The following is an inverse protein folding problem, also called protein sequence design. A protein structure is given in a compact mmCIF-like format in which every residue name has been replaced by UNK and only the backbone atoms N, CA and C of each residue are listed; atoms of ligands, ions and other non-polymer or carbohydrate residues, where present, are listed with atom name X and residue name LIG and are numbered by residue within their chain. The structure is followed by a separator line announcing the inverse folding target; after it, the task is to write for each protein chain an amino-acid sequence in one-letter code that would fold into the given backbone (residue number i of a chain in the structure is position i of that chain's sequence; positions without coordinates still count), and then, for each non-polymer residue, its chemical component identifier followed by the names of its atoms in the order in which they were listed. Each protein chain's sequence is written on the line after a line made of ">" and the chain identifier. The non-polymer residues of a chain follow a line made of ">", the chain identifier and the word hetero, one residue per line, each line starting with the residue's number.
data_IF_810088548947
#
_entry.id   IF_810088548947
#
_cell.length_a   1.000
_cell.length_b   1.000
_cell.length_c   1.000
_cell.angle_alpha   90.00
_cell.angle_beta   90.00
_cell.angle_gamma   90.00
#
_symmetry.space_group_name_H-M   'P 1'
#
loop_
_entity.id
_entity.type
_entity.pdbx_description
1 polymer ?
#
# COMPACT_ATOMS: atom_id res chain seq x y z
N UNK A 1 3.01 1.27 -8.31
CA UNK A 1 4.46 2.35 -7.69
C UNK A 1 4.05 3.23 -6.95
N UNK A 2 3.42 4.22 -6.81
CA UNK A 2 3.01 5.25 -5.40
C UNK A 2 3.28 4.33 -3.93
N UNK A 3 2.14 3.38 -3.60
CA UNK A 3 1.96 2.68 -2.87
C UNK A 3 3.33 1.82 -2.27
N UNK A 4 4.03 1.63 -3.45
CA UNK A 4 5.27 0.69 -3.26
C UNK A 4 6.35 1.14 -2.50
N UNK A 5 6.82 2.50 -3.62
CA UNK A 5 7.82 3.75 -2.79
C UNK A 5 7.44 3.96 -1.68
N UNK A 6 5.76 4.25 -1.54
CA UNK A 6 5.71 4.61 0.24
C UNK A 6 6.13 3.45 1.23
N UNK A 7 5.44 2.19 1.10
CA UNK A 7 5.89 1.24 1.75
C UNK A 7 7.23 0.74 1.81
N UNK A 8 8.28 0.88 0.60
CA UNK A 8 9.43 0.54 0.41
C UNK A 8 10.50 1.66 1.33
N UNK A 9 10.26 3.08 0.99
CA UNK A 9 10.80 4.38 1.18
C UNK A 9 10.89 5.33 2.06
N UNK A 10 9.85 5.13 2.35
CA UNK A 10 8.96 6.26 3.48
C UNK A 10 10.37 6.40 5.15
N UNK A 11 9.96 5.35 5.19
CA UNK A 11 11.06 5.34 6.25
C UNK A 11 12.33 5.62 5.95
N UNK A 12 13.22 5.36 5.46
CA UNK A 12 13.93 5.89 4.45
C UNK A 12 14.00 7.79 4.38
N UNK A 13 13.16 7.98 4.17
CA UNK A 13 12.94 9.29 4.08
C UNK A 13 13.39 10.11 4.88
N UNK A 14 11.97 9.42 6.14
CA UNK A 14 12.07 10.61 7.25
C UNK A 14 13.18 10.41 8.05
N UNK A 15 13.99 9.09 7.95
CA UNK A 15 14.87 9.02 8.71
C UNK A 15 16.27 10.32 7.90
N UNK A 16 16.58 10.33 6.94
CA UNK A 16 17.02 10.57 6.35
C UNK A 16 17.01 12.37 6.46
N UNK A 17 15.73 12.55 6.77
CA UNK A 17 15.46 14.06 7.08
C UNK A 17 15.93 14.41 8.61
N UNK A 18 16.39 13.18 9.38
CA UNK A 18 16.36 12.90 11.20
C UNK A 18 14.68 13.39 11.61
N UNK A 19 13.98 12.56 11.17
CA UNK A 19 13.16 12.24 11.87
C UNK A 19 13.63 11.28 13.36
N UNK A 20 13.32 11.57 14.64
CA UNK A 20 13.93 10.58 15.43
C UNK A 20 12.97 8.64 15.37
N UNK A 21 13.84 7.88 15.15
CA UNK A 21 12.49 6.27 14.93
C UNK A 21 11.78 6.36 16.13
N UNK A 22 12.40 7.11 17.24
CA UNK A 22 11.30 6.77 18.31
C UNK A 22 9.87 7.55 18.52
N UNK A 23 9.96 8.66 17.15
CA UNK A 23 8.88 9.31 16.78
C UNK A 23 7.91 9.01 15.12
N UNK A 24 8.68 7.94 14.60
CA UNK A 24 8.54 7.76 13.04
C UNK A 24 7.12 7.05 12.68
N UNK A 25 6.41 6.92 14.31
CA UNK A 25 4.95 6.27 13.94
C UNK A 25 3.99 7.02 13.83
N UNK A 26 4.48 8.47 13.72
CA UNK A 26 3.59 9.57 13.99
C UNK A 26 3.19 9.96 12.16
N UNK A 27 4.60 9.39 11.39
CA UNK A 27 4.56 9.90 10.34
C UNK A 27 3.20 8.87 9.73
N UNK A 28 3.20 7.42 9.61
CA UNK A 28 2.74 5.95 9.65
C UNK A 28 1.20 6.13 9.74
N UNK A 29 0.97 7.03 10.76
CA UNK A 29 -0.71 7.15 11.00
C UNK A 29 -1.71 7.85 10.07
N UNK A 30 -0.90 8.62 9.22
CA UNK A 30 -1.78 9.60 8.23
C UNK A 30 -2.05 8.84 7.20
N UNK A 31 -1.51 8.50 6.63
CA UNK A 31 -1.60 7.28 5.07
C UNK A 31 -3.64 6.56 5.61
N UNK A 32 -2.87 5.57 6.47
CA UNK A 32 -4.54 4.62 6.69
C UNK A 32 -5.87 5.28 7.18
N UNK A 33 -5.24 6.18 8.32
CA UNK A 33 -6.50 7.62 8.49
C UNK A 33 -7.07 7.76 7.21
N UNK A 34 -6.12 8.26 5.91
CA UNK A 34 -6.89 9.19 5.50
C UNK A 34 -7.55 7.72 3.90
N UNK A 35 -6.47 6.74 3.86
CA UNK A 35 -7.58 6.14 3.18
C UNK A 35 -9.05 5.36 3.83
N UNK A 36 -8.89 5.30 5.00
CA UNK A 36 -10.12 4.94 6.10
C UNK A 36 -11.40 5.81 5.94
N UNK A 37 -10.84 7.15 5.46
CA UNK A 37 -11.91 7.95 5.36
C UNK A 37 -12.04 8.74 3.78
N UNK A 38 -11.32 8.65 3.22
CA UNK A 38 -10.95 8.89 1.63
C UNK A 38 -11.72 8.06 0.51
N UNK A 39 -11.58 6.73 0.82
CA UNK A 39 -12.09 5.63 -0.22
C UNK A 39 -13.40 5.53 -0.10
N UNK A 40 -14.49 5.67 0.96
CA UNK A 40 -16.07 5.79 0.95
C UNK A 40 -16.32 6.74 0.60
N UNK A 41 -15.82 7.87 0.84
CA UNK A 41 -16.10 9.71 0.18
C UNK A 41 -16.32 9.40 -1.06
N UNK A 42 -15.04 9.07 -2.00
CA UNK A 42 -15.18 8.82 -3.75
C UNK A 42 -16.11 8.29 -3.87
N UNK A 43 -16.05 6.79 -3.14
CA UNK A 43 -17.42 6.19 -3.85
C UNK A 43 -18.59 6.44 -3.64
N UNK A 44 -19.23 7.04 -2.46
CA UNK A 44 -20.10 7.61 -2.50
C UNK A 44 -20.35 8.84 -3.42
N UNK A 45 -19.79 10.20 -3.71
CA UNK A 45 -19.59 11.12 -4.25
C UNK A 45 -19.91 10.61 -6.28
N UNK A 46 -18.70 9.74 -5.85
CA UNK A 46 -18.52 9.46 -7.78
C UNK A 46 -20.13 8.64 -8.06
N UNK A 47 -20.58 7.94 -7.29
CA UNK A 47 -21.72 7.36 -7.81
C UNK A 47 -22.59 8.25 -7.97
N UNK A 48 -22.85 9.76 -7.39
CA UNK A 48 -23.91 10.54 -7.40
C UNK A 48 -23.31 11.47 -8.46
N UNK A 49 -21.95 11.74 -9.53
CA UNK A 49 -20.96 12.62 -9.56
C UNK A 49 -21.63 11.81 -11.54
N UNK A 50 -22.09 12.96 -12.00
CA UNK A 50 -22.05 12.65 -13.88
C UNK A 50 -21.66 14.33 -14.38
N UNK A 51 -20.68 14.02 -15.32
CA UNK A 51 -20.08 15.47 -16.17
C UNK A 51 -19.68 14.41 -17.32
N UNK A 52 -19.16 15.39 -18.58
CA UNK A 52 -18.54 15.12 -19.61
C UNK A 52 -17.70 13.99 -19.68
N UNK A 53 -17.10 13.76 -18.80
CA UNK A 53 -16.41 12.61 -18.54
C UNK A 53 -16.45 11.55 -18.61
N UNK A 54 -17.84 11.52 -17.59
CA UNK A 54 -17.94 10.05 -17.17
C UNK A 54 -18.29 10.85 -15.31
N UNK A 55 -18.98 9.30 -14.95
CA UNK A 55 -18.75 9.33 -13.51
C UNK A 55 -17.50 9.37 -12.65
N UNK A 56 -16.79 8.51 -12.93
CA UNK A 56 -15.36 8.09 -12.16
C UNK A 56 -14.25 9.16 -12.78
N UNK A 57 -14.10 9.54 -14.64
CA UNK A 57 -12.67 10.14 -14.28
C UNK A 57 -13.00 11.04 -13.84
N UNK A 58 -13.71 12.12 -13.39
CA UNK A 58 -13.36 13.77 -12.81
C UNK A 58 -12.24 13.60 -11.67
N UNK A 59 -12.79 12.33 -11.23
CA UNK A 59 -12.30 12.45 -9.49
C UNK A 59 -10.40 11.53 -9.82
N UNK A 60 -9.81 11.30 -10.89
CA UNK A 60 -8.85 10.51 -11.77
C UNK A 60 -7.91 11.57 -12.74
N UNK A 61 -8.93 12.75 -13.38
CA UNK A 61 -8.57 14.06 -13.87
C UNK A 61 -7.45 14.80 -12.99
N UNK A 62 -8.39 14.57 -11.74
CA UNK A 62 -7.90 15.75 -10.67
C UNK A 62 -6.81 15.48 -10.05
N UNK A 63 -7.31 14.04 -9.12
CA UNK A 63 -6.19 13.29 -8.19
C UNK A 63 -5.04 12.66 -8.85
N UNK A 64 -5.30 12.50 -9.81
CA UNK A 64 -3.38 12.18 -10.83
C UNK A 64 -2.37 13.35 -10.44
N UNK A 65 -2.91 14.41 -11.30
CA UNK A 65 -1.79 15.42 -11.49
C UNK A 65 -1.27 16.40 -10.21
N UNK A 66 -2.54 16.33 -8.99
CA UNK A 66 -2.09 16.47 -7.60
C UNK A 66 -1.36 15.39 -6.99
N UNK A 67 -1.17 14.16 -7.46
CA UNK A 67 -0.39 13.27 -6.72
C UNK A 67 0.65 13.55 -7.13
N UNK A 68 0.87 13.30 -8.29
CA UNK A 68 2.39 13.93 -9.31
C UNK A 68 3.10 15.05 -9.12
N UNK A 69 2.44 15.71 -8.63
CA UNK A 69 3.11 16.86 -7.69
C UNK A 69 3.57 16.65 -6.58
N UNK A 70 2.98 16.13 -5.48
CA UNK A 70 3.35 15.51 -4.42
C UNK A 70 4.26 14.40 -4.67
N UNK A 71 4.19 13.43 -5.27
CA UNK A 71 5.27 12.30 -5.91
C UNK A 71 7.07 12.98 -6.03
N UNK A 72 6.69 14.48 -6.67
CA UNK A 72 7.77 15.32 -6.65
C UNK A 72 8.28 16.06 -5.57
N UNK A 73 7.11 16.61 -5.01
CA UNK A 73 7.66 17.24 -3.80
C UNK A 73 8.44 16.35 -2.70
N UNK A 74 7.74 15.65 -2.04
CA UNK A 74 7.87 14.60 -1.35
C UNK A 74 9.27 14.05 -0.93
N UNK A 75 10.05 13.57 -1.72
CA UNK A 75 11.05 13.44 -1.38
C UNK A 75 12.19 14.21 -1.43
N UNK A 76 11.63 15.53 -2.32
CA UNK A 76 12.38 17.08 -2.44
C UNK A 76 12.52 17.80 -1.06
N UNK A 77 11.79 17.09 0.33
CA UNK A 77 11.47 17.55 1.29
C UNK A 77 13.43 18.39 1.85
N UNK A 78 14.14 17.61 2.03
CA UNK A 78 15.23 18.66 2.29
C UNK A 78 16.12 19.32 1.48
N UNK A 79 15.76 19.26 0.35
CA UNK A 79 16.53 20.27 -0.56
C UNK A 79 16.28 21.98 -0.40
N UNK A 80 14.46 22.37 0.01
CA UNK A 80 14.33 23.19 0.05
C UNK A 80 14.98 24.33 1.35
N UNK A 81 16.18 24.14 1.56
CA UNK A 81 16.74 24.76 2.70
C UNK A 81 15.91 24.89 4.01
N UNK A 82 14.76 23.79 4.73
CA UNK A 82 14.54 24.14 6.43
C UNK A 82 15.29 23.38 7.00
N UNK A 83 16.59 22.67 6.43
CA UNK A 83 17.48 22.12 7.68
C UNK A 83 16.85 20.86 8.69
N UNK A 84 18.19 20.36 8.54
CA UNK A 84 18.56 18.51 9.11
C UNK A 84 17.25 18.75 10.51
N UNK A 85 16.79 17.68 10.29
CA UNK A 85 15.59 17.27 11.69
C UNK A 85 14.76 18.94 11.98
N UNK A 86 14.47 19.68 11.13
CA UNK A 86 14.18 21.40 11.49
C UNK A 86 12.38 20.30 11.45
N UNK A 87 11.68 20.96 12.39
CA UNK A 87 9.76 20.66 12.52
C UNK A 87 9.66 21.26 11.08
N UNK A 88 10.05 22.01 10.25
CA UNK A 88 9.59 22.34 9.31
C UNK A 88 9.61 21.03 7.80
N UNK A 89 10.50 20.33 7.95
CA UNK A 89 10.90 19.61 7.07
C UNK A 89 10.62 18.49 6.98
N UNK A 90 10.12 18.31 8.64
CA UNK A 90 9.64 16.66 8.92
C UNK A 90 7.80 17.02 8.70
N UNK A 91 7.31 17.74 8.55
CA UNK A 91 5.93 18.68 8.57
C UNK A 91 5.51 18.52 7.59
N UNK A 92 6.85 18.91 6.22
CA UNK A 92 6.62 19.51 5.25
C UNK A 92 6.12 17.71 5.04
N UNK A 93 6.90 17.16 4.71
CA UNK A 93 7.40 15.59 4.66
C UNK A 93 6.10 14.77 4.94
N UNK A 94 5.64 15.21 6.21
CA UNK A 94 4.37 14.56 6.59
C UNK A 94 3.10 15.18 5.64
N UNK A 95 3.10 16.18 5.52
CA UNK A 95 1.93 16.71 4.81
C UNK A 95 1.80 16.49 3.41
N UNK A 96 2.77 15.64 2.63
CA UNK A 96 3.13 15.51 1.16
C UNK A 96 2.85 14.09 1.25
N UNK A 97 3.28 13.39 2.66
CA UNK A 97 2.96 11.85 2.61
C UNK A 97 0.99 11.95 2.53
N UNK A 98 0.51 12.68 3.50
CA UNK A 98 -0.70 12.52 3.96
C UNK A 98 -1.43 13.04 2.78
N UNK A 99 -0.71 13.79 1.37
CA UNK A 99 -1.69 14.25 0.09
C UNK A 99 -1.30 13.14 -0.67
N UNK A 100 0.06 12.77 -0.72
CA UNK A 100 0.11 11.39 -1.41
C UNK A 100 -0.79 9.83 -1.32
N UNK A 101 -1.20 9.81 -0.03
CA UNK A 101 -1.96 8.88 0.33
C UNK A 101 -3.56 9.44 -0.25
N UNK A 102 -3.95 10.38 0.16
CA UNK A 102 -4.96 10.91 0.01
C UNK A 102 -5.55 10.91 -1.41
N UNK A 103 -4.38 11.14 -2.44
CA UNK A 103 -4.28 11.27 -3.91
C UNK A 103 -4.16 9.94 -4.78
N UNK A 104 -3.35 8.69 -3.90
CA UNK A 104 -3.50 7.65 -4.80
C UNK A 104 -5.18 7.24 -4.43
N UNK A 105 -5.27 7.27 -3.52
CA UNK A 105 -6.75 6.47 -3.03
C UNK A 105 -8.02 7.26 -3.48
N UNK A 106 -7.89 8.29 -3.88
CA UNK A 106 -8.65 8.91 -4.58
C UNK A 106 -8.52 8.85 -6.12
N UNK A 107 -7.33 8.13 -6.46
CA UNK A 107 -7.08 7.20 -7.85
C UNK A 107 -7.28 6.23 -7.75
N UNK A 108 -7.36 5.30 -7.18
CA UNK A 108 -7.43 3.98 -7.05
C UNK A 108 -8.96 3.64 -6.72
N UNK A 109 -9.97 4.03 -6.11
CA UNK A 109 -11.42 3.81 -6.05
C UNK A 109 -11.90 3.97 -7.34
N UNK A 110 -11.80 4.86 -8.10
CA UNK A 110 -12.51 5.36 -9.74
C UNK A 110 -11.80 4.19 -10.36
N UNK A 111 -10.95 3.76 -10.42
CA UNK A 111 -9.76 2.77 -11.20
C UNK A 111 -10.49 1.17 -10.82
N UNK A 112 -10.42 0.80 -9.65
CA UNK A 112 -11.52 -0.23 -9.30
C UNK A 112 -12.61 -0.24 -9.35
N UNK A 113 -13.75 0.71 -9.49
CA UNK A 113 -14.88 0.97 -10.01
C UNK A 113 -15.37 0.54 -11.33
N UNK A 114 -14.65 1.21 -12.04
CA UNK A 114 -14.82 1.12 -13.60
C UNK A 114 -14.10 -0.47 -13.79
N UNK A 115 -13.87 -0.89 -13.57
CA UNK A 115 -13.94 -3.07 -14.01
C UNK A 115 -14.92 -3.47 -13.20
N UNK A 116 -15.71 -2.84 -12.26
CA UNK A 116 -16.67 -3.65 -11.80
C UNK A 116 -17.63 -2.47 -12.37
N UNK A 117 -17.85 -1.60 -13.01
CA UNK A 117 -18.97 -1.24 -14.09
C UNK A 117 -19.13 -1.15 -15.67
N UNK A 118 -18.23 -1.71 -16.29
CA UNK A 118 -18.01 -1.55 -17.41
C UNK A 118 -17.81 -3.02 -18.20
N UNK A 119 -17.09 -3.90 -16.89
CA UNK A 119 -16.38 -5.29 -17.36
C UNK A 119 -17.53 -6.46 -16.92
N UNK A 120 -17.80 -7.52 -18.86
CA UNK A 120 -18.81 -7.95 -17.70
C UNK A 120 -18.66 -9.19 -16.97
N UNK A 121 -19.21 -10.12 -16.21
CA UNK A 121 -19.15 -11.07 -15.67
C UNK A 121 -18.22 -12.12 -16.03
N UNK A 122 -18.11 -12.73 -17.13
CA UNK A 122 -17.42 -13.39 -18.11
C UNK A 122 -15.79 -12.79 -18.07
N UNK A 123 -16.08 -11.70 -18.17
CA UNK A 123 -14.24 -10.92 -18.25
C UNK A 123 -13.71 -10.53 -16.57
N UNK A 124 -14.54 -10.51 -16.40
CA UNK A 124 -14.31 -9.68 -14.09
C UNK A 124 -12.51 -9.94 -14.10
N UNK A 125 -13.47 -11.87 -13.92
CA UNK A 125 -11.80 -12.11 -13.08
C UNK A 125 -10.17 -11.64 -14.26
N UNK A 126 -10.62 -12.02 -15.61
CA UNK A 126 -9.06 -11.62 -16.29
C UNK A 126 -8.97 -9.85 -16.02
N UNK A 127 -9.91 -9.10 -15.41
CA UNK A 127 -9.36 -7.81 -15.81
C UNK A 127 -8.97 -7.33 -14.49
N UNK A 128 -9.51 -7.87 -13.54
CA UNK A 128 -8.85 -7.85 -12.13
C UNK A 128 -7.66 -8.70 -12.49
N UNK A 129 -6.92 -9.71 -12.79
CA UNK A 129 -5.68 -10.48 -12.93
C UNK A 129 -4.68 -9.42 -13.63
N UNK A 130 -5.06 -8.89 -14.51
CA UNK A 130 -4.24 -8.00 -15.24
C UNK A 130 -3.84 -6.45 -14.49
N UNK A 131 -5.41 -6.00 -13.78
CA UNK A 131 -4.42 -5.00 -12.69
C UNK A 131 -3.44 -5.05 -12.19
N UNK A 132 -4.00 -6.65 -11.14
CA UNK A 132 -2.52 -6.82 -10.37
C UNK A 132 -1.28 -7.08 -10.90
N UNK A 133 -1.64 -8.01 -12.35
CA UNK A 133 -0.08 -7.66 -12.84
C UNK A 133 0.43 -6.19 -13.18
N UNK A 134 -0.25 -5.44 -13.48
CA UNK A 134 0.55 -4.62 -13.76
C UNK A 134 1.12 -3.52 -12.59
N UNK A 135 -0.24 -3.81 -11.56
CA UNK A 135 0.17 -3.18 -10.18
C UNK A 135 1.59 -3.85 -8.99
N UNK A 136 1.77 -5.12 -9.96
CA UNK A 136 3.17 -5.93 -8.87
C UNK A 136 4.20 -5.25 -9.98
N UNK A 137 4.16 -5.02 -11.28
CA UNK A 137 5.08 -4.57 -12.34
C UNK A 137 5.50 -3.49 -11.82
N UNK A 138 4.86 -2.18 -12.25
CA UNK A 138 4.70 -1.25 -11.24
C UNK A 138 5.52 -1.27 -9.70
N UNK A 139 5.13 -1.88 -8.85
CA UNK A 139 6.26 -1.82 -7.57
C UNK A 139 7.34 -2.62 -7.72
N UNK A 140 7.50 -3.74 -8.34
CA UNK A 140 9.42 -4.04 -8.98
C UNK A 140 9.74 -2.91 -9.38
N UNK A 141 9.42 -2.32 -10.66
CA UNK A 141 10.24 -0.91 -10.89
C UNK A 141 10.50 0.00 -9.86
N UNK A 142 9.33 0.49 -9.03
CA UNK A 142 9.49 1.22 -8.04
C UNK A 142 10.54 1.09 -7.01
N UNK A 143 10.52 -0.18 -6.61
CA UNK A 143 11.43 -0.53 -5.56
C UNK A 143 12.60 -0.36 -6.25
N UNK A 144 13.11 -1.50 -6.99
CA UNK A 144 14.14 -1.92 -7.61
C UNK A 144 14.99 -0.78 -8.04
N UNK A 145 14.51 0.44 -8.91
CA UNK A 145 15.22 1.58 -9.41
C UNK A 145 15.99 2.44 -8.78
N UNK A 146 16.10 2.63 -7.51
CA UNK A 146 17.32 3.05 -6.70
C UNK A 146 18.39 2.26 -7.05
N UNK A 147 18.55 1.44 -6.55
CA UNK A 147 19.59 -0.31 -6.61
C UNK A 147 19.91 0.08 -8.71
N UNK A 148 18.84 -0.04 -8.97
CA UNK A 148 19.63 -0.14 -10.56
C UNK A 148 20.32 1.08 -11.05
N UNK A 149 20.29 2.21 -10.92
CA UNK A 149 20.53 3.68 -10.92
C UNK A 149 22.41 4.03 -10.22
N UNK A 150 22.00 3.17 -8.70
CA UNK A 150 23.10 3.10 -8.32
C UNK A 150 24.42 2.17 -8.86
N UNK A 151 24.45 0.79 -9.43
CA UNK A 151 24.89 0.34 -10.27
C UNK A 151 25.16 1.12 -11.64
N UNK A 152 24.68 1.58 -11.85
CA UNK A 152 24.58 2.37 -13.49
C UNK A 152 25.99 3.58 -12.79
N UNK A 153 25.83 3.97 -11.77
CA UNK A 153 27.18 4.32 -11.22
C UNK A 153 26.78 5.96 -10.49
N UNK A 154 25.29 6.17 -10.31
CA UNK A 154 24.70 7.37 -9.83
C UNK A 154 25.04 7.30 -8.22
N UNK A 155 25.43 8.63 -7.43
CA UNK A 155 25.27 8.78 -6.27
C UNK A 155 24.70 8.10 -5.44
N UNK A 156 24.34 7.17 -4.53
CA UNK A 156 23.51 6.58 -3.30
C UNK A 156 23.70 7.57 -2.02
N UNK A 157 24.70 8.39 -2.55
CA UNK A 157 24.57 9.28 -0.86
C UNK A 157 24.67 10.77 -0.99
N UNK A 158 23.89 11.19 -0.38
CA UNK A 158 23.65 12.78 -0.43
C UNK A 158 24.11 13.38 0.97
N UNK A 159 24.09 15.15 0.89
CA UNK A 159 24.49 15.80 2.13
C UNK A 159 23.32 15.44 3.05
N UNK A 160 24.02 16.13 4.40
CA UNK A 160 23.28 15.28 5.74
C UNK A 160 21.98 16.00 5.55
N UNK A 161 20.17 15.42 5.69
CA UNK A 161 19.01 16.03 5.50
C UNK A 161 18.44 16.20 3.69
N UNK A 162 19.42 15.80 2.94
CA UNK A 162 19.15 15.46 1.99
C UNK A 162 18.61 13.86 1.23
N UNK A 163 17.61 13.31 0.55
CA UNK A 163 17.38 12.65 0.06
C UNK A 163 18.41 11.87 -0.87
N UNK A 164 19.18 10.88 -1.32
CA UNK A 164 19.98 10.76 -2.50
C UNK A 164 18.83 10.86 -3.83
N UNK A 165 19.84 11.29 -5.14
CA UNK A 165 19.40 11.11 -6.21
C UNK A 165 18.72 10.40 -6.88
N UNK A 166 19.16 9.28 -6.49
CA UNK A 166 18.82 7.71 -7.20
C UNK A 166 17.33 7.18 -6.08
N UNK A 167 16.94 8.09 -4.99
CA UNK A 167 15.47 7.96 -4.88
C UNK A 167 14.78 8.57 -5.13
N UNK A 168 15.32 10.03 -5.58
CA UNK A 168 14.57 11.28 -5.75
C UNK A 168 13.92 11.32 -7.34
N UNK A 169 15.06 10.15 -8.13
CA UNK A 169 14.55 9.84 -9.56
C UNK A 169 13.47 9.06 -9.29
N UNK A 170 13.38 7.89 -8.66
CA UNK A 170 11.99 6.94 -8.67
C UNK A 170 10.73 7.35 -8.39
N UNK A 171 11.03 8.41 -7.50
CA UNK A 171 9.75 9.37 -7.13
C UNK A 171 9.39 9.97 -8.58
N UNK A 172 10.21 10.44 -9.23
CA UNK A 172 10.15 11.24 -10.36
C UNK A 172 9.46 10.50 -11.55
N UNK A 173 9.81 9.23 -11.75
CA UNK A 173 9.37 8.31 -12.82
C UNK A 173 7.62 7.80 -12.46
N UNK A 174 8.07 7.87 -10.93
CA UNK A 174 6.21 7.15 -10.62
C UNK A 174 5.33 8.47 -10.60
N UNK A 175 5.67 9.44 -10.28
CA UNK A 175 5.47 10.89 -11.14
C UNK A 175 4.82 10.85 -12.79
N UNK A 176 5.83 11.30 -13.15
CA UNK A 176 5.41 10.78 -14.52
C UNK A 176 4.40 9.66 -15.33
N UNK A 177 4.57 8.72 -14.42
CA UNK A 177 3.99 7.23 -14.79
C UNK A 177 2.57 7.56 -14.43
N UNK A 178 2.43 7.99 -13.29
CA UNK A 178 0.91 8.50 -12.25
C UNK A 178 0.24 9.57 -13.50
N UNK A 179 1.10 10.42 -13.82
CA UNK A 179 0.14 11.55 -14.38
C UNK A 179 -0.31 11.04 -15.96
N UNK A 180 0.79 10.46 -16.36
CA UNK A 180 0.57 9.98 -18.01
C UNK A 180 -0.64 8.89 -18.26
N UNK A 181 -0.74 8.34 -17.17
CA UNK A 181 -1.83 6.96 -17.03
C UNK A 181 -3.01 7.57 -16.49
N UNK A 182 -2.97 8.53 -15.51
CA UNK A 182 -4.00 8.87 -15.32
C UNK A 182 -4.93 9.80 -16.38
N UNK A 183 -4.26 10.69 -17.18
CA UNK A 183 -4.97 11.79 -18.44
C UNK A 183 -5.13 10.42 -19.84
N UNK A 184 -4.14 9.28 -20.13
CA UNK A 184 -4.48 8.37 -20.92
C UNK A 184 -6.09 7.56 -20.66
N UNK A 185 -6.00 7.25 -18.90
CA UNK A 185 -7.05 6.55 -18.55
C UNK A 185 -8.62 7.69 -18.90
N UNK A 186 -8.58 8.66 -18.47
CA UNK A 186 -9.74 9.83 -18.47
C UNK A 186 -9.97 10.01 -19.99
N UNK A 187 -8.46 9.96 -21.06
CA UNK A 187 -8.98 10.21 -22.81
C UNK A 187 -9.68 9.07 -23.21
N UNK A 188 -9.22 7.68 -22.64
CA UNK A 188 -9.33 6.31 -23.75
C UNK A 188 -10.63 5.74 -23.05
N UNK A 189 -10.76 5.66 -21.95
CA UNK A 189 -12.32 4.97 -21.29
C UNK A 189 -13.39 6.20 -21.55
N UNK A 190 -14.38 5.40 -22.03
CA UNK A 190 -15.82 6.17 -21.94
C UNK A 190 -17.08 5.52 -21.15
N UNK A 191 -17.17 6.15 -19.98
CA UNK A 191 -18.24 5.38 -19.26
C UNK A 191 -19.23 5.57 -19.81
N UNK A 192 -20.64 4.62 -19.23
CA UNK A 192 -21.97 4.19 -20.10
C UNK A 192 -22.40 5.62 -19.19
N UNK A 193 -23.71 6.03 -19.70
CA UNK A 193 -24.56 7.16 -19.68
C UNK A 193 -25.54 6.54 -18.24
N UNK A 194 -25.91 7.35 -17.41
CA UNK A 194 -26.68 6.85 -16.17
C UNK A 194 -27.84 5.48 -16.50
N UNK A 195 -28.66 5.99 -17.57
CA UNK A 195 -29.49 5.49 -17.99
C UNK A 195 -29.49 3.91 -18.95
N UNK A 196 -28.04 4.42 -19.67
CA UNK A 196 -27.50 2.91 -20.04
C UNK A 196 -27.09 1.74 -18.93
N UNK A 197 -26.22 2.62 -17.98
CA UNK A 197 -25.88 2.21 -16.95
C UNK A 197 -26.76 1.06 -15.80
N UNK A 198 -27.64 1.99 -15.63
CA UNK A 198 -29.26 1.50 -14.24
C UNK A 198 -29.52 0.12 -15.59
N UNK A 199 -29.89 0.42 -16.70
CA UNK A 199 -30.41 -0.72 -17.79
C UNK A 199 -29.37 -1.98 -17.32
N UNK A 200 -28.08 -1.86 -17.88
CA UNK A 200 -27.30 -3.15 -17.69
C UNK A 200 -27.47 -3.62 -16.54
N UNK A 201 -27.29 -2.98 -15.48
CA UNK A 201 -27.05 -3.01 -13.92
C UNK A 201 -28.69 -3.73 -13.12
N UNK A 202 -30.02 -3.66 -13.68
CA UNK A 202 -30.80 -3.99 -13.10
C UNK A 202 -31.36 -2.83 -12.17
N UNK A 203 -30.73 -1.84 -11.81
CA UNK A 203 -31.14 -0.70 -11.03
C UNK A 203 -32.59 0.00 -11.46
N UNK A 204 -33.53 -0.47 -10.37
CA UNK A 204 -34.71 0.65 -10.36
C UNK A 204 -34.12 2.03 -9.75
N UNK A 205 -34.93 2.91 -9.96
CA UNK A 205 -34.63 4.17 -9.25
C UNK A 205 -35.32 4.24 -7.63
N UNK A 206 -36.34 3.23 -7.47
CA UNK A 206 -37.19 3.49 -5.90
C UNK A 206 -35.76 2.92 -4.65
N UNK A 207 -34.50 2.28 -5.52
CA UNK A 207 -33.52 1.51 -4.51
C UNK A 207 -32.68 2.37 -3.70
N UNK A 208 -32.64 3.96 -4.37
CA UNK A 208 -31.37 4.63 -3.86
C UNK A 208 -31.52 5.09 -2.34
N UNK A 209 -32.65 4.92 -1.73
CA UNK A 209 -33.05 5.50 -0.80
C UNK A 209 -32.67 5.00 0.91
N UNK A 210 -32.13 3.55 0.67
CA UNK A 210 -32.50 3.08 1.64
C UNK A 210 -30.73 3.26 2.50
N UNK A 211 -31.22 3.51 3.78
CA UNK A 211 -29.57 4.61 4.72
C UNK A 211 -29.46 3.02 5.37
N UNK A 212 -28.15 2.28 4.56
CA UNK A 212 -27.35 1.51 5.29
C UNK A 212 -26.89 2.00 6.48
N UNK A 213 -27.57 0.83 7.88
CA UNK A 213 -27.16 1.20 9.05
C UNK A 213 -26.08 0.40 9.32
N UNK A 214 -24.77 1.18 9.07
CA UNK A 214 -23.52 0.36 9.32
C UNK A 214 -23.46 -0.50 11.16
N UNK A 215 -23.53 0.15 11.87
CA UNK A 215 -23.90 -0.07 13.09
C UNK A 215 -25.03 -1.95 13.21
N UNK A 216 -26.02 -1.59 12.78
CA UNK A 216 -26.68 -2.79 12.24
C UNK A 216 -26.08 -3.90 11.72
N UNK A 217 -25.48 -3.20 10.71
CA UNK A 217 -24.18 -4.53 9.80
C UNK A 217 -23.38 -5.08 10.57
N UNK A 218 -22.85 -4.14 11.48
CA UNK A 218 -21.66 -5.03 12.46
C UNK A 218 -22.45 -6.30 13.28
N UNK A 219 -23.68 -5.31 13.71
CA UNK A 219 -24.08 -6.72 14.53
C UNK A 219 -24.34 -7.65 14.11
N UNK A 220 -25.02 -7.96 12.88
CA UNK A 220 -25.31 -8.99 12.15
C UNK A 220 -24.17 -9.65 11.39
N UNK A 221 -23.34 -9.36 11.53
CA UNK A 221 -22.37 -9.50 10.80
C UNK A 221 -21.88 -11.32 10.99
N UNK A 222 -21.60 -12.13 10.46
CA UNK A 222 -21.39 -13.74 10.90
C UNK A 222 -19.94 -13.88 11.25
N UNK A 223 -19.81 -14.92 11.94
CA UNK A 223 -18.79 -15.40 12.61
C UNK A 223 -17.52 -15.20 11.97
N UNK A 224 -17.80 -15.79 11.08
CA UNK A 224 -16.60 -15.83 10.01
C UNK A 224 -15.66 -14.24 9.65
N UNK A 225 -16.59 -13.11 9.34
CA UNK A 225 -16.45 -12.08 9.40
C UNK A 225 -15.60 -11.50 10.67
N UNK A 226 -15.72 -11.64 11.66
CA UNK A 226 -15.00 -11.28 13.18
C UNK A 226 -13.84 -12.07 13.26
N UNK A 227 -13.87 -13.62 12.65
CA UNK A 227 -12.59 -14.48 12.99
C UNK A 227 -11.27 -14.14 11.62
N UNK A 228 -11.93 -13.67 10.30
CA UNK A 228 -10.75 -12.72 9.56
C UNK A 228 -10.45 -11.76 10.00
N UNK A 229 -11.39 -10.88 10.49
CA UNK A 229 -10.97 -9.35 10.80
C UNK A 229 -10.28 -9.36 12.00
N UNK A 230 -10.00 -10.28 12.95
CA UNK A 230 -9.32 -10.42 13.84
C UNK A 230 -7.33 -10.74 13.25
N UNK A 231 -8.00 -12.16 12.36
CA UNK A 231 -6.14 -12.68 11.92
C UNK A 231 -5.58 -11.07 10.83
N UNK A 232 -6.66 -10.80 10.32
CA UNK A 232 -5.86 -9.57 9.59
C UNK A 232 -5.67 -8.03 9.93
N UNK A 233 -6.04 -8.02 11.56
CA UNK A 233 -5.52 -7.10 12.39
C UNK A 233 -4.22 -7.29 12.70
N UNK A 234 -3.74 -8.56 13.18
CA UNK A 234 -2.54 -9.00 13.21
C UNK A 234 -1.64 -8.52 12.52
N UNK A 235 -2.11 -9.54 11.03
CA UNK A 235 -1.11 -9.58 10.28
C UNK A 235 -0.85 -7.55 9.60
N UNK A 236 -1.66 -7.12 9.43
CA UNK A 236 -1.49 -6.13 8.84
C UNK A 236 -0.84 -4.50 10.20
N UNK A 237 -0.99 -5.23 11.54
CA UNK A 237 -0.20 -4.86 12.58
C UNK A 237 1.29 -5.18 12.21
N UNK A 238 1.99 -6.13 12.22
CA UNK A 238 2.77 -6.39 12.04
C UNK A 238 3.60 -6.26 10.37
N UNK A 239 3.18 -5.92 9.60
CA UNK A 239 3.38 -5.30 8.39
C UNK A 239 3.97 -3.99 8.31
N UNK A 240 2.72 -3.42 9.11
CA UNK A 240 3.26 -1.80 9.38
C UNK A 240 4.72 -1.63 9.97
N UNK A 241 5.34 -2.35 11.08
CA UNK A 241 6.19 -2.10 11.54
C UNK A 241 7.69 -2.78 10.38
N UNK A 242 6.85 -3.91 9.59
CA UNK A 242 8.29 -4.09 8.65
C UNK A 242 8.11 -3.10 7.66
N UNK A 243 7.08 -2.10 7.46
CA UNK A 243 7.50 -0.85 6.31
C UNK A 243 7.98 0.67 6.79
N UNK A 244 7.75 0.97 8.52
CA UNK A 244 8.17 1.59 8.91
C UNK A 244 9.64 1.56 9.29
N UNK A 245 10.67 -0.02 9.73
CA UNK A 245 11.23 0.18 10.38
C UNK A 245 12.73 -0.82 9.91
N UNK A 246 12.43 -1.29 9.01
CA UNK A 246 13.00 -2.39 8.03
C UNK A 246 14.12 -2.17 7.68
N UNK A 247 14.73 -1.17 7.00
CA UNK A 247 15.74 -0.62 6.43
C UNK A 247 16.58 0.09 7.73
N UNK A 248 16.06 0.88 8.77
CA UNK A 248 17.08 0.83 9.74
C UNK A 248 17.34 -0.18 10.20
N UNK A 249 16.85 -1.44 10.51
CA UNK A 249 16.99 -2.70 11.04
C UNK A 249 17.82 -3.42 10.13
N UNK A 250 17.94 -3.13 8.66
CA UNK A 250 18.72 -3.75 7.51
C UNK A 250 19.65 -3.54 7.57
N UNK A 251 20.03 -1.99 8.04
CA UNK A 251 21.44 -1.39 8.27
C UNK A 251 22.38 -2.21 9.18
N UNK A 252 21.50 -1.98 10.37
CA UNK A 252 22.30 -2.18 11.64
C UNK A 252 22.77 -3.29 11.77
N UNK A 253 21.65 -4.34 11.14
CA UNK A 253 22.17 -6.08 11.12
C UNK A 253 23.53 -6.35 10.58
N UNK A 254 23.36 -5.96 9.21
CA UNK A 254 23.90 -6.17 8.04
C UNK A 254 25.34 -5.40 7.62
N UNK A 255 24.91 -4.42 7.93
CA UNK A 255 25.97 -2.89 7.59
C UNK A 255 26.31 -2.63 8.91
N UNK A 256 26.40 -2.61 10.15
CA UNK A 256 26.73 -1.91 11.44
C UNK A 256 26.67 -0.55 11.10
N UNK A 257 25.32 0.12 10.29
CA UNK A 257 25.25 1.61 9.89
C UNK A 257 23.80 1.54 10.71
N UNK A 258 24.04 2.68 11.75
CA UNK A 258 23.23 3.76 12.34
C UNK A 258 23.21 4.71 12.08
N UNK A 259 23.65 5.76 11.50
CA UNK A 259 23.58 7.02 11.13
C UNK A 259 22.32 6.87 9.63
N UNK A 260 21.33 7.19 9.24
CA UNK A 260 20.74 7.18 8.29
C UNK A 260 21.78 8.49 7.11
N UNK A 261 22.57 9.37 7.50
CA UNK A 261 23.20 10.17 6.31
C UNK A 261 24.56 8.50 5.63
N UNK A 262 24.82 7.77 6.53
CA UNK A 262 25.99 7.06 6.14
C UNK A 262 25.84 6.28 5.25
N UNK A 263 26.66 5.94 3.91
CA UNK A 263 26.69 5.07 3.28
C UNK A 263 26.15 3.95 2.98
N UNK A 264 26.52 3.14 4.40
CA UNK A 264 25.88 1.83 4.80
C UNK A 264 24.42 2.08 4.86
N UNK A 265 24.34 2.82 5.87
CA UNK A 265 22.39 2.85 5.88
C UNK A 265 21.90 3.38 4.03
N UNK A 266 22.67 4.10 3.46
CA UNK A 266 21.84 4.22 2.14
C UNK A 266 21.85 2.92 1.33
N UNK A 267 22.94 2.28 1.56
CA UNK A 267 22.86 0.67 0.87
C UNK A 267 21.66 -0.19 1.31
N UNK A 268 21.84 -0.12 2.39
CA UNK A 268 21.08 -0.81 3.30
C UNK A 268 19.20 -0.49 2.52
N UNK A 269 19.17 0.87 2.23
CA UNK A 269 17.43 1.19 1.86
C UNK A 269 17.39 0.55 0.37
N UNK A 270 18.52 0.54 -0.17
CA UNK A 270 18.71 0.55 -1.54
C UNK A 270 18.12 -1.58 -1.33
N UNK A 271 19.01 -1.83 -0.80
CA UNK A 271 18.88 -3.06 -0.86
C UNK A 271 17.62 -3.59 -0.33
N UNK A 272 17.00 -3.13 0.57
CA UNK A 272 15.40 -3.25 1.49
C UNK A 272 14.66 -3.21 0.10
N UNK A 273 15.19 -1.82 -0.97
CA UNK A 273 13.78 -2.06 -1.92
C UNK A 273 14.33 -3.44 -2.88
N UNK A 274 15.38 -3.84 -3.23
CA UNK A 274 15.82 -5.23 -3.93
C UNK A 274 14.90 -6.05 -3.52
N UNK A 275 14.68 -6.81 -2.38
CA UNK A 275 14.30 -7.34 -1.17
C UNK A 275 12.52 -7.60 -1.03
N UNK A 276 12.20 -6.16 -1.54
CA UNK A 276 10.84 -6.08 -1.62
C UNK A 276 10.11 -6.15 -3.28
N UNK A 277 11.49 -6.22 -3.94
CA UNK A 277 10.80 -6.41 -5.79
C UNK A 277 10.77 -8.26 -5.28
N UNK A 278 11.76 -8.67 -4.50
CA UNK A 278 11.58 -10.23 -4.48
C UNK A 278 10.09 -10.72 -3.75
N UNK A 279 9.81 -9.92 -2.84
CA UNK A 279 8.61 -10.15 -2.04
C UNK A 279 7.42 -9.83 -3.28
N UNK A 280 7.41 -9.18 -4.05
CA UNK A 280 6.00 -9.29 -5.28
C UNK A 280 6.44 -10.29 -6.04
N UNK A 281 7.99 -10.42 -6.42
CA UNK A 281 8.16 -11.36 -7.53
C UNK A 281 7.86 -13.06 -6.64
N UNK A 282 7.87 -12.62 -5.67
CA UNK A 282 7.36 -14.42 -4.50
C UNK A 282 5.92 -14.44 -4.76
N UNK A 283 5.07 -13.08 -4.36
CA UNK A 283 3.97 -13.26 -4.69
C UNK A 283 3.39 -13.51 -6.15
N UNK A 284 3.88 -13.14 -6.82
CA UNK A 284 3.09 -13.51 -8.32
C UNK A 284 3.24 -14.97 -8.86
N UNK A 285 5.06 -15.58 -8.15
CA UNK A 285 5.20 -17.00 -8.49
C UNK A 285 4.15 -17.65 -7.71
N UNK A 286 4.18 -17.67 -6.83
CA UNK A 286 3.12 -18.57 -5.74
C UNK A 286 1.48 -18.19 -6.24
N UNK A 287 1.40 -16.81 -6.70
CA UNK A 287 0.13 -16.98 -7.26
C UNK A 287 -1.13 -18.00 -8.17
N UNK A 288 0.29 -18.11 -9.23
CA UNK A 288 0.33 -19.67 -10.03
C UNK A 288 -0.21 -20.69 -9.27
N UNK A 289 0.64 -20.87 -8.05
CA UNK A 289 0.09 -22.27 -7.33
C UNK A 289 -1.27 -22.16 -6.50
N UNK A 290 -1.39 -20.89 -5.97
CA UNK A 290 -2.69 -20.66 -5.03
C UNK A 290 -3.79 -20.62 -6.67
N UNK A 291 -3.70 -20.30 -7.55
CA UNK A 291 -4.89 -20.40 -8.89
C UNK A 291 -5.08 -21.99 -9.29
N UNK A 292 -4.20 -22.44 -8.75
CA UNK A 292 -4.97 -23.83 -9.44
C UNK A 292 -5.10 -24.98 -7.48
N UNK A 293 -5.62 -24.16 -7.00
CA UNK A 293 -5.99 -24.73 -5.78
C UNK A 293 -7.56 -25.16 -5.31
N UNK A 294 -7.96 -25.91 -4.46
CA UNK A 294 -9.37 -26.20 -4.31
C UNK A 294 -10.08 -24.83 -3.44
N UNK A 295 -11.16 -24.73 -3.53
CA UNK A 295 -11.94 -24.09 -2.85
C UNK A 295 -11.88 -24.19 -1.34
N UNK A 296 -11.78 -25.86 -1.00
CA UNK A 296 -11.48 -26.46 0.51
C UNK A 296 -10.19 -26.16 0.70
N UNK A 297 -9.47 -25.86 0.21
CA UNK A 297 -7.84 -25.66 0.78
C UNK A 297 -7.60 -23.90 1.03
N UNK A 298 -8.35 -23.32 0.81
CA UNK A 298 -8.30 -21.49 1.05
C UNK A 298 -7.78 -21.25 2.41
N UNK A 299 -8.43 -22.02 3.56
CA UNK A 299 -7.86 -22.00 4.82
C UNK A 299 -6.69 -22.42 5.13
N UNK A 300 -6.44 -23.89 4.52
CA UNK A 300 -5.19 -23.91 4.44
C UNK A 300 -3.98 -23.17 3.97
N UNK A 301 -4.16 -22.34 2.71
CA UNK A 301 -3.08 -21.37 1.76
C UNK A 301 -3.20 -20.59 2.48
N UNK A 302 -4.64 -19.95 3.41
CA UNK A 302 -4.43 -18.10 4.15
C UNK A 302 -3.26 -18.73 5.28
N UNK A 303 -3.80 -19.75 6.34
CA UNK A 303 -2.42 -20.27 7.61
C UNK A 303 -1.26 -20.23 7.03
N UNK A 304 -0.77 -21.51 6.28
CA UNK A 304 0.32 -21.51 5.73
C UNK A 304 1.10 -20.14 5.12
N UNK A 305 0.29 -19.18 4.63
CA UNK A 305 0.99 -17.70 3.63
C UNK A 305 0.89 -17.16 5.29
N UNK A 306 0.14 -17.03 6.22
CA UNK A 306 0.55 -16.69 7.87
C UNK A 306 1.71 -16.95 8.66
N UNK A 307 1.94 -18.15 8.36
CA UNK A 307 2.90 -19.18 9.17
C UNK A 307 4.30 -18.32 8.46
N UNK A 308 4.56 -18.87 7.17
CA UNK A 308 5.45 -18.04 6.22
C UNK A 308 6.17 -16.60 6.91
N UNK A 309 5.08 -15.95 6.74
CA UNK A 309 4.84 -14.58 6.72
C UNK A 309 5.94 -14.08 8.00
N UNK A 310 5.21 -14.60 9.49
CA UNK A 310 5.61 -14.90 10.54
C UNK A 310 7.34 -15.41 10.63
N UNK A 311 7.40 -16.86 10.07
CA UNK A 311 8.85 -16.84 10.00
C UNK A 311 9.83 -15.82 9.23
N UNK A 312 9.30 -15.35 7.84
CA UNK A 312 9.79 -14.15 7.50
C UNK A 312 10.18 -12.90 8.34
N UNK A 313 9.78 -12.52 8.99
CA UNK A 313 10.31 -11.68 9.94
C UNK A 313 10.85 -11.85 10.99
N UNK A 314 10.66 -13.14 11.33
CA UNK A 314 11.29 -13.62 12.63
C UNK A 314 12.80 -13.67 12.35
N UNK A 315 13.13 -14.42 10.77
CA UNK A 315 14.25 -14.80 10.65
C UNK A 315 15.15 -13.50 10.43
N UNK A 316 14.59 -12.19 10.43
CA UNK A 316 15.22 -10.84 9.78
C UNK A 316 16.29 -10.51 10.63
N UNK A 317 15.60 -11.29 12.49
CA UNK A 317 16.60 -10.98 13.59
C UNK A 317 18.15 -11.68 13.67
N UNK A 318 17.67 -13.02 12.92
CA UNK A 318 19.19 -13.75 13.37
C UNK A 318 19.67 -13.64 11.95
N UNK A 319 19.11 -13.53 10.97
CA UNK A 319 20.43 -13.17 9.13
C UNK A 319 20.98 -11.83 9.90
N UNK A 320 21.91 -11.88 9.26
CA UNK A 320 23.35 -10.61 9.07
C UNK A 320 23.89 -10.17 8.18
N UNK A 321 23.57 -11.00 7.22
CA UNK A 321 23.98 -11.44 5.59
C UNK A 321 23.19 -10.80 4.54
N UNK A 322 23.14 -10.28 3.94
CA UNK A 322 22.42 -9.42 2.74
C UNK A 322 21.53 -10.21 2.23
N UNK A 323 22.48 -11.54 1.41
CA UNK A 323 21.67 -12.18 0.45
C UNK A 323 20.91 -13.54 1.36
N UNK A 324 21.28 -13.61 2.58
CA UNK A 324 20.08 -14.77 3.08
C UNK A 324 18.73 -14.05 3.48
N UNK A 325 18.78 -12.92 3.20
CA UNK A 325 17.72 -11.96 3.82
C UNK A 325 16.34 -12.03 2.74
N UNK A 326 17.16 -12.85 1.59
CA UNK A 326 16.02 -13.06 0.28
C UNK A 326 15.48 -14.05 0.57
N UNK A 327 15.48 -14.93 1.65
CA UNK A 327 14.36 -16.33 1.95
C UNK A 327 13.54 -15.33 2.36
N UNK A 328 13.49 -14.37 3.61
CA UNK A 328 12.61 -14.06 4.67
C UNK A 328 11.72 -13.03 3.87
N UNK A 329 12.29 -12.55 2.78
CA UNK A 329 11.65 -11.90 2.01
C UNK A 329 10.60 -12.84 0.69
N UNK A 330 11.18 -13.70 0.55
CA UNK A 330 10.15 -14.63 -0.17
C UNK A 330 9.25 -15.49 0.46
N UNK A 331 9.30 -15.36 2.02
CA UNK A 331 8.38 -15.99 3.04
C UNK A 331 7.00 -14.66 3.08
N UNK A 332 7.39 -13.65 3.22
CA UNK A 332 6.90 -12.17 3.19
C UNK A 332 6.22 -11.98 2.23
N UNK A 333 6.76 -12.59 0.87
CA UNK A 333 5.70 -12.39 -0.50
C UNK A 333 4.70 -13.53 -0.39
N UNK A 334 4.70 -14.80 -0.04
CA UNK A 334 4.27 -15.21 0.34
C UNK A 334 2.72 -15.22 1.00
N UNK A 335 2.99 -14.48 2.05
CA UNK A 335 2.27 -14.15 2.81
C UNK A 335 1.52 -13.04 2.25
N UNK A 336 2.06 -11.95 1.24
CA UNK A 336 1.57 -11.14 0.93
C UNK A 336 0.45 -10.90 0.05
N UNK A 337 0.61 -12.86 -0.49
CA UNK A 337 -0.53 -12.97 -1.53
C UNK A 337 -1.69 -13.50 -1.08
N UNK A 338 -1.24 -14.10 -0.32
CA UNK A 338 -2.38 -14.63 0.57
C UNK A 338 -3.51 -13.88 1.70
N UNK A 339 -2.94 -13.15 2.19
CA UNK A 339 -3.49 -11.95 2.95
C UNK A 339 -4.53 -11.13 1.92
N UNK A 340 -4.25 -10.89 0.98
CA UNK A 340 -4.66 -10.25 0.02
C UNK A 340 -5.73 -10.89 -0.79
N UNK A 341 -5.70 -12.07 -1.28
CA UNK A 341 -6.55 -12.93 -1.88
C UNK A 341 -7.18 -13.49 -0.48
N UNK A 342 -7.09 -14.65 0.04
CA UNK A 342 -7.94 -15.64 0.83
C UNK A 342 -9.18 -14.67 1.61
N UNK A 343 -8.60 -13.63 2.33
CA UNK A 343 -9.87 -13.09 3.59
C UNK A 343 -10.96 -12.45 2.46
N UNK A 344 -10.79 -12.04 1.52
CA UNK A 344 -11.96 -11.77 0.59
C UNK A 344 -12.58 -12.52 0.15
N UNK A 345 -11.53 -13.62 -0.72
CA UNK A 345 -12.70 -15.13 -1.17
C UNK A 345 -13.10 -15.70 0.44
N UNK A 346 -12.74 -15.85 1.22
CA UNK A 346 -14.13 -16.55 2.22
C UNK A 346 -14.55 -15.43 2.86
N UNK A 347 -14.80 -14.59 3.14
CA UNK A 347 -15.54 -13.11 3.48
C UNK A 347 -16.73 -13.60 2.27
N UNK A 348 -16.82 -13.52 1.20
CA UNK A 348 -17.46 -13.52 0.14
C UNK A 348 -18.70 -14.80 0.36
N UNK A 349 -17.58 -15.62 0.67
CA UNK A 349 -18.60 -17.04 0.44
C UNK A 349 -19.60 -16.96 2.08
N UNK A 350 -18.98 -16.15 2.79
CA UNK A 350 -19.89 -16.19 3.96
C UNK A 350 -21.06 -15.22 4.66
N UNK A 351 -20.80 -14.09 3.22
CA UNK A 351 -21.49 -12.92 3.59
C UNK A 351 -23.13 -13.14 2.16
N UNK A 352 -24.45 -13.01 2.66
CA UNK A 352 -25.17 -13.35 1.75
C UNK A 352 -25.41 -12.22 0.63
N UNK A 353 -25.72 -12.25 -0.76
CA UNK A 353 -25.22 -11.21 -1.88
C UNK A 353 -25.89 -9.61 -1.45
N UNK A 354 -26.89 -9.39 -0.72
CA UNK A 354 -27.47 -8.12 -0.42
C UNK A 354 -26.95 -7.03 -0.20
N UNK A 355 -26.21 -7.40 0.94
CA UNK A 355 -24.92 -6.82 1.65
C UNK A 355 -23.58 -6.94 1.21
N UNK A 356 -23.02 -7.11 0.39
CA UNK A 356 -22.18 -7.95 0.30
C UNK A 356 -20.96 -6.59 0.11
N UNK A 357 -21.02 -5.52 -0.37
CA UNK A 357 -20.33 -4.22 -0.37
C UNK A 357 -20.35 -3.84 0.65
N UNK A 358 -21.18 -3.22 1.23
CA UNK A 358 -21.15 -2.91 2.98
C UNK A 358 -19.86 -4.08 3.99
N UNK A 359 -20.35 -4.76 3.66
CA UNK A 359 -19.91 -5.92 4.45
C UNK A 359 -17.88 -5.66 3.80
N UNK A 360 -17.31 -5.76 2.64
CA UNK A 360 -16.48 -5.40 2.01
C UNK A 360 -15.92 -4.14 2.39
N UNK A 361 -16.85 -3.11 2.16
CA UNK A 361 -15.95 -1.66 3.03
C UNK A 361 -15.67 -1.67 4.33
N UNK A 362 -16.68 -1.96 5.36
CA UNK A 362 -16.30 -2.31 6.62
C UNK A 362 -15.11 -3.72 6.89
N UNK A 363 -14.71 -3.86 6.22
CA UNK A 363 -14.03 -5.14 6.08
C UNK A 363 -12.31 -4.53 5.91
N UNK A 364 -12.63 -3.37 5.34
CA UNK A 364 -11.23 -2.24 4.64
C UNK A 364 -10.85 -2.13 5.90
N UNK A 365 -11.96 -1.99 7.45
CA UNK A 365 -11.35 -1.40 8.60
C UNK A 365 -10.46 -2.15 9.31
N UNK A 366 -10.76 -3.48 9.30
CA UNK A 366 -9.64 -4.14 9.25
C UNK A 366 -8.48 -4.21 9.31
N UNK A 367 -8.15 -3.19 7.66
CA UNK A 367 -6.79 -3.14 7.31
C UNK A 367 -6.14 -2.16 7.64
N UNK A 368 -6.85 -0.88 8.12
CA UNK A 368 -6.71 0.47 8.42
C UNK A 368 -6.31 0.23 10.01
N UNK A 369 -7.49 0.20 10.42
CA UNK A 369 -7.04 0.32 11.78
C UNK A 369 -5.73 -0.64 12.23
N UNK A 370 -5.60 -1.77 12.44
CA UNK A 370 -4.16 -2.30 12.86
C UNK A 370 -3.06 -1.53 12.52
N UNK A 371 -2.89 -0.79 11.36
CA UNK A 371 -1.61 0.15 10.73
C UNK A 371 -1.85 1.52 11.52
N UNK A 372 -3.03 1.82 11.83
CA UNK A 372 -3.23 3.09 13.12
C UNK A 372 -2.21 2.64 14.44
N UNK A 373 -3.15 1.65 15.04
CA UNK A 373 -2.53 1.20 16.43
C UNK A 373 -1.29 0.49 16.46
N UNK A 374 -1.10 0.02 15.26
CA UNK A 374 0.77 -0.42 15.32
C UNK A 374 1.38 1.04 15.27
N UNK A 375 1.69 2.19 14.34
CA UNK A 375 1.76 3.31 14.89
C UNK A 375 2.02 3.57 16.42
N UNK A 376 0.63 3.54 17.14
CA UNK A 376 0.25 4.60 18.11
C UNK A 376 1.14 3.71 19.23
N UNK A 377 1.31 2.32 18.95
CA UNK A 377 1.93 1.22 20.08
C UNK A 377 3.24 1.33 19.82
N UNK A 378 3.94 1.69 18.54
CA UNK A 378 5.16 2.06 18.04
C UNK A 378 6.13 3.19 19.10
N UNK A 379 5.77 4.00 19.23
CA UNK A 379 5.54 4.67 20.39
C UNK A 379 6.54 4.60 21.93
N UNK A 380 5.27 3.78 22.66
CA UNK A 380 5.54 2.84 23.86
C UNK A 380 6.30 1.86 23.42
N UNK A 381 6.53 0.57 22.35
CA UNK A 381 7.46 -0.53 22.33
C UNK A 381 8.67 -0.18 21.84
N UNK A 382 8.96 0.98 20.75
CA UNK A 382 9.97 1.45 20.31
C UNK A 382 11.39 1.77 21.09
N UNK A 383 11.18 2.82 22.44
CA UNK A 383 11.94 3.17 23.18
C UNK A 383 12.46 1.82 23.65
N UNK A 384 11.66 0.33 23.73
CA UNK A 384 11.57 -0.56 24.61
C UNK A 384 12.90 -1.99 24.24
N UNK A 385 12.67 -1.68 22.92
CA UNK A 385 12.38 -2.64 22.17
C UNK A 385 14.01 -2.22 20.76
N UNK A 386 13.75 -1.18 20.17
CA UNK A 386 14.81 -0.44 19.37
C UNK A 386 14.23 -0.82 17.82
N UNK A 387 15.29 -1.40 17.34
CA UNK A 387 14.97 -2.46 15.48
C UNK A 387 14.63 -3.23 16.21
N UNK A 388 14.38 -4.29 17.35
CA UNK A 388 13.94 -5.23 16.92
C UNK A 388 12.34 -5.55 17.45
N UNK A 389 11.61 -4.10 17.00
CA UNK A 389 10.15 -4.07 17.40
C UNK A 389 9.73 -4.65 15.77
N UNK A 390 10.52 -4.79 14.71
CA UNK A 390 10.05 -5.48 13.45
C UNK A 390 9.65 -7.21 13.25
N UNK A 391 10.36 -7.29 14.92
CA UNK A 391 10.21 -8.93 14.87
C UNK A 391 9.23 -9.37 15.99
N UNK A 392 8.01 -8.38 16.26
CA UNK A 392 7.27 -8.65 17.05
C UNK A 392 6.05 -8.91 16.10
#
# INVERSE_FOLDING_TARGET
>A
MAFALQSAMMGRIFQTLGADPNNLGWFFILPPLAGMIVQPLIGYYSDRTWTRFGRRMPYLLIAGPIGAIVLVLLPNAGSFGFGYASLMALSFGAIMTLLMDLTSNACMQPYKMIIGDMVNEKQRDMAWSWQQIFSNLGGIIATLLPFLLTIMGMSNVAPKGEVPMTVKIAYYIAAAVLLIASIWTVLSVKEYEPKTYNYYHGISDDNRNEKLNLWQLLKTAPKQFWQISVVQFFNWFALMYLWTYSTGAIAKNVWNATDPSSAGYQAAGNWYGVLYCIQFLSSVIFGFVIAKSKPSQRKFWYSFGLIFGGLGLISMFFIHNQWLLIISFIFIGINNLTMNTQPFTLLTEAIDGENSGAYLGLFNTSICLPQIVASVVSFALFPLLGLSLIHI
#
